data_IF_359755540514
#
_entry.id   IF_359755540514
#
_cell.length_a   1.000
_cell.length_b   1.000
_cell.length_c   1.000
_cell.angle_alpha   90.00
_cell.angle_beta   90.00
_cell.angle_gamma   90.00
#
_symmetry.space_group_name_H-M   'P 1'
#
loop_
_entity.id
_entity.type
_entity.pdbx_description
1 polymer ?
#
# COMPACT_ATOMS: atom_id res chain seq x y z
N UNK A 1 -14.27 6.22 -20.04
CA UNK A 1 -14.24 7.59 -19.82
C UNK A 1 -13.15 7.60 -19.00
N UNK A 2 -11.43 7.73 -19.48
CA UNK A 2 -10.01 7.46 -18.66
C UNK A 2 -9.74 8.38 -18.17
N UNK A 3 -10.08 7.57 -16.31
CA UNK A 3 -10.15 8.70 -15.21
C UNK A 3 -8.23 8.44 -14.82
N UNK A 4 -7.39 9.70 -15.38
CA UNK A 4 -6.37 9.85 -15.36
C UNK A 4 -5.82 9.59 -14.41
N UNK A 5 -4.89 8.79 -13.93
CA UNK A 5 -3.86 8.33 -12.92
C UNK A 5 -3.22 9.46 -12.10
N UNK A 6 -4.20 9.69 -10.61
CA UNK A 6 -3.85 10.80 -9.68
C UNK A 6 -2.77 9.72 -8.78
N UNK A 7 -1.26 10.15 -9.58
CA UNK A 7 -0.33 9.75 -8.65
C UNK A 7 -0.49 9.48 -7.11
N UNK A 8 -0.12 8.75 -6.38
CA UNK A 8 0.09 8.57 -4.79
C UNK A 8 0.78 9.54 -4.30
N UNK A 9 0.23 10.78 -4.05
CA UNK A 9 0.80 11.42 -3.33
C UNK A 9 1.57 11.46 -2.20
N UNK A 10 2.57 11.50 -1.80
CA UNK A 10 3.39 11.78 -0.99
C UNK A 10 2.54 12.01 0.24
N UNK A 11 2.42 11.37 1.65
CA UNK A 11 1.73 11.34 2.41
C UNK A 11 1.83 12.99 3.20
N UNK A 12 3.05 13.67 2.41
CA UNK A 12 3.42 14.88 2.85
C UNK A 12 2.69 15.92 2.17
N UNK A 13 1.81 16.25 1.46
CA UNK A 13 0.94 16.92 0.61
C UNK A 13 -0.41 17.24 0.79
N UNK A 14 -1.33 16.49 1.99
CA UNK A 14 -2.67 16.78 2.77
C UNK A 14 -1.86 17.72 3.62
N UNK A 15 -2.04 19.00 3.46
CA UNK A 15 -2.20 20.16 4.63
C UNK A 15 -3.71 20.36 4.88
N UNK A 16 -4.54 19.80 5.46
CA UNK A 16 -5.37 19.70 6.37
C UNK A 16 -5.80 18.59 7.45
N UNK A 17 -5.03 19.15 8.25
CA UNK A 17 -5.24 18.43 9.47
C UNK A 17 -6.71 17.09 9.68
N UNK A 18 -6.05 15.55 9.14
CA UNK A 18 -6.80 14.98 9.43
C UNK A 18 -7.35 14.40 10.89
N UNK A 19 -8.38 15.16 11.39
CA UNK A 19 -8.91 14.84 12.59
C UNK A 19 -10.17 13.93 12.08
N UNK A 20 -9.59 12.67 13.00
CA UNK A 20 -10.56 11.53 12.99
C UNK A 20 -10.59 10.92 14.20
N UNK A 21 -11.60 11.32 15.17
CA UNK A 21 -12.18 10.14 16.48
C UNK A 21 -11.03 9.59 17.42
N UNK A 22 -9.92 9.38 17.42
CA UNK A 22 -9.47 8.63 18.52
C UNK A 22 -7.95 9.96 18.68
N UNK A 23 -8.06 10.79 19.63
CA UNK A 23 -7.50 11.75 20.31
C UNK A 23 -5.83 12.05 19.76
N UNK A 24 -5.01 11.40 19.20
CA UNK A 24 -3.62 11.31 18.39
C UNK A 24 -3.47 12.01 16.82
N UNK A 25 -3.01 13.47 17.86
CA UNK A 25 -3.13 14.24 16.40
C UNK A 25 -1.66 13.98 16.05
N UNK A 26 -1.04 13.34 14.67
CA UNK A 26 -0.22 13.23 14.24
C UNK A 26 0.52 14.20 13.41
N UNK A 27 1.45 15.09 14.14
CA UNK A 27 2.51 15.76 13.58
C UNK A 27 2.90 15.20 12.20
N UNK A 28 3.22 15.60 11.47
CA UNK A 28 3.94 15.57 9.82
C UNK A 28 5.45 15.39 10.74
N UNK A 29 6.53 14.78 10.89
CA UNK A 29 8.00 14.75 11.25
C UNK A 29 8.80 15.87 10.73
N UNK A 30 9.43 16.61 11.04
CA UNK A 30 10.09 17.55 10.84
C UNK A 30 11.71 16.94 10.41
N UNK A 31 12.03 16.72 9.06
CA UNK A 31 12.90 16.11 8.17
C UNK A 31 12.31 15.69 7.18
N UNK A 32 13.47 15.48 5.69
CA UNK A 32 13.26 15.22 4.76
C UNK A 32 12.34 13.66 4.85
N UNK A 33 11.35 13.34 3.70
CA UNK A 33 10.29 12.55 3.68
C UNK A 33 11.14 11.21 3.70
N UNK A 34 10.55 9.95 4.48
CA UNK A 34 10.74 8.63 3.91
C UNK A 34 10.23 7.79 3.03
N UNK A 35 11.40 7.76 1.51
CA UNK A 35 10.90 7.19 0.77
C UNK A 35 10.65 5.64 0.47
N UNK A 36 9.74 5.20 -0.16
CA UNK A 36 9.76 3.72 -0.38
C UNK A 36 10.12 3.31 -1.58
N UNK A 37 10.55 1.99 -1.95
CA UNK A 37 10.85 1.51 -2.83
C UNK A 37 10.41 0.00 -2.71
N UNK A 38 9.65 -0.26 -3.81
CA UNK A 38 9.29 0.64 -5.06
C UNK A 38 8.25 1.68 -4.65
N UNK A 39 7.73 2.70 -5.50
CA UNK A 39 6.88 3.70 -5.15
C UNK A 39 5.64 4.16 -5.38
N UNK A 40 5.55 2.81 -5.98
CA UNK A 40 3.87 2.29 -6.48
C UNK A 40 3.94 1.29 -7.62
N UNK A 41 3.15 0.74 -6.93
CA UNK A 41 2.94 -1.09 -7.29
C UNK A 41 1.66 -0.94 -8.66
N UNK A 42 1.96 -1.80 -9.51
CA UNK A 42 1.53 -1.58 -10.61
C UNK A 42 1.08 -3.30 -10.70
N UNK A 43 -0.09 -3.95 -10.52
CA UNK A 43 -0.66 -5.18 -10.70
C UNK A 43 -1.29 -5.13 -12.16
N UNK A 44 -2.02 -4.45 -12.88
CA UNK A 44 -2.75 -4.66 -13.79
C UNK A 44 -2.40 -5.05 -15.01
N UNK A 45 -2.85 -5.97 -15.46
CA UNK A 45 -2.30 -7.40 -16.37
C UNK A 45 -1.81 -6.63 -18.40
N UNK A 46 -2.43 -4.94 -18.17
CA UNK A 46 -1.80 -4.19 -19.33
C UNK A 46 -0.38 -3.33 -19.04
N UNK A 47 0.03 -3.72 -17.85
CA UNK A 47 0.80 -2.40 -17.30
C UNK A 47 1.84 -3.24 -16.21
N UNK A 48 2.09 -4.46 -15.93
CA UNK A 48 2.80 -4.92 -14.71
C UNK A 48 4.26 -5.18 -15.13
N UNK A 49 4.83 -4.46 -14.71
CA UNK A 49 6.62 -5.01 -14.61
C UNK A 49 7.03 -6.17 -14.10
N UNK A 50 6.19 -6.55 -13.28
CA UNK A 50 6.63 -8.12 -12.99
C UNK A 50 6.30 -9.35 -13.65
N UNK A 51 7.13 -10.31 -12.64
CA UNK A 51 7.07 -11.92 -13.57
C UNK A 51 5.50 -12.40 -13.16
N UNK A 52 5.09 -13.23 -13.59
CA UNK A 52 3.50 -14.29 -12.88
C UNK A 52 4.63 -15.06 -11.27
N UNK A 53 3.91 -14.92 -10.21
CA UNK A 53 2.28 -14.56 -10.18
C UNK A 53 1.81 -13.50 -10.32
N UNK A 54 2.50 -12.20 -10.22
CA UNK A 54 1.84 -10.72 -9.99
C UNK A 54 1.25 -10.02 -10.95
N UNK A 55 1.38 -10.91 -12.26
CA UNK A 55 0.70 -9.55 -13.30
C UNK A 55 -0.43 -10.67 -14.03
N UNK A 56 -0.20 -11.25 -13.55
CA UNK A 56 -2.00 -12.86 -14.25
C UNK A 56 -2.62 -13.13 -13.56
N UNK A 57 -2.06 -13.24 -11.78
CA UNK A 57 -3.12 -13.89 -10.90
C UNK A 57 -3.77 -13.00 -10.21
N UNK A 58 -5.21 -13.62 -10.85
CA UNK A 58 -6.46 -12.62 -9.80
C UNK A 58 -6.21 -12.65 -8.45
N UNK A 59 -6.37 -11.71 -7.68
CA UNK A 59 -6.75 -12.13 -6.27
C UNK A 59 -8.65 -12.43 -5.99
N UNK A 60 -8.40 -13.38 -4.97
CA UNK A 60 -9.91 -13.74 -4.77
C UNK A 60 -10.33 -14.27 -3.18
N UNK A 61 -11.67 -13.87 -2.77
CA UNK A 61 -11.64 -14.38 -1.35
C UNK A 61 -11.26 -15.58 -0.96
N UNK A 62 -10.63 -15.68 0.04
CA UNK A 62 -10.32 -17.60 0.54
C UNK A 62 -8.90 -17.88 -0.01
N UNK A 63 -7.91 -16.80 -0.82
CA UNK A 63 -7.09 -17.30 -1.74
C UNK A 63 -6.12 -16.67 -0.72
N UNK A 64 -4.18 -17.36 -0.94
CA UNK A 64 -3.01 -16.71 -0.73
C UNK A 64 -2.96 -15.54 -0.80
N UNK A 65 -2.33 -14.63 0.52
CA UNK A 65 -2.43 -13.36 0.30
C UNK A 65 -1.06 -13.02 -0.81
N UNK A 66 -1.31 -12.00 -1.58
CA UNK A 66 0.09 -11.50 -2.59
C UNK A 66 0.83 -11.16 -1.51
N UNK A 67 2.39 -11.19 -1.52
CA UNK A 67 2.99 -10.77 -0.70
C UNK A 67 3.83 -9.92 -1.96
N UNK A 68 4.59 -8.31 -0.95
CA UNK A 68 5.77 -7.70 -1.91
C UNK A 68 6.49 -7.09 -0.71
N UNK A 69 7.39 -7.28 -1.04
CA UNK A 69 8.56 -6.63 -0.04
C UNK A 69 8.84 -4.99 -0.89
N UNK A 70 8.63 -4.31 0.76
CA UNK A 70 9.00 -2.58 0.26
C UNK A 70 10.02 -1.83 0.87
N UNK A 71 10.99 -1.57 0.50
CA UNK A 71 11.82 -0.76 0.92
C UNK A 71 11.83 0.24 1.59
N UNK A 72 12.08 0.53 2.43
CA UNK A 72 11.38 2.13 3.54
C UNK A 72 13.19 2.29 3.21
N UNK A 73 13.42 3.87 3.25
CA UNK A 73 14.93 4.46 3.31
C UNK A 73 14.27 5.69 4.61
N UNK A 74 14.75 5.87 5.04
CA UNK A 74 14.84 6.96 5.94
C UNK A 74 16.37 7.40 5.49
N UNK A 75 17.03 8.85 4.44
CA UNK A 75 18.20 8.88 4.61
C UNK A 75 18.57 9.92 5.97
N UNK A 76 17.72 10.15 7.10
CA UNK A 76 17.94 10.82 8.28
C UNK A 76 18.92 10.41 9.35
N UNK A 77 18.39 9.19 10.00
CA UNK A 77 18.41 8.15 10.29
C UNK A 77 18.98 7.11 10.08
N UNK A 78 20.18 6.59 11.06
CA UNK A 78 20.67 5.63 11.16
C UNK A 78 19.93 4.62 11.51
N UNK A 79 18.83 4.51 12.66
CA UNK A 79 18.53 3.67 13.00
C UNK A 79 16.88 3.99 12.92
N UNK A 80 15.71 3.27 12.68
CA UNK A 80 14.38 3.96 13.12
C UNK A 80 13.37 3.25 13.30
N UNK A 81 12.26 3.54 13.57
CA UNK A 81 11.19 2.67 13.68
C UNK A 81 9.90 2.73 13.37
N UNK A 82 9.31 1.53 13.06
CA UNK A 82 7.68 2.24 12.80
C UNK A 82 6.77 1.92 13.54
N UNK A 83 6.13 2.95 14.38
CA UNK A 83 5.23 3.01 15.15
C UNK A 83 3.70 2.90 15.45
N UNK A 84 3.26 3.18 13.69
CA UNK A 84 1.89 2.80 13.73
C UNK A 84 1.67 2.51 12.12
N UNK A 85 1.13 1.76 11.59
CA UNK A 85 0.72 2.09 9.83
C UNK A 85 -0.68 1.65 9.97
N UNK A 86 -1.63 2.26 8.74
CA UNK A 86 -2.61 2.26 7.83
C UNK A 86 -2.56 2.50 6.59
N UNK A 87 -3.56 1.43 6.31
CA UNK A 87 -4.19 1.41 5.16
C UNK A 87 -5.45 2.11 4.63
N UNK A 88 -5.10 3.20 3.43
CA UNK A 88 -5.71 4.13 3.09
C UNK A 88 -5.95 3.51 1.86
N UNK A 89 -7.74 3.51 1.51
CA UNK A 89 -8.38 3.29 0.16
C UNK A 89 -8.90 4.47 -0.43
N UNK A 90 -8.83 4.90 -1.67
CA UNK A 90 -9.60 5.65 -1.86
C UNK A 90 -11.45 5.17 -2.85
N UNK A 91 -11.36 4.15 -2.46
CA UNK A 91 -12.78 3.37 -2.71
C UNK A 91 -13.72 2.84 -1.53
N UNK A 92 -14.78 3.50 -1.44
CA UNK A 92 -15.62 3.64 -0.48
C UNK A 92 -16.20 1.83 -0.83
N UNK A 93 -16.31 1.02 -1.67
CA UNK A 93 -15.84 -0.33 -1.62
C UNK A 93 -15.06 -1.36 -1.41
N UNK A 94 -13.94 -1.00 -0.58
CA UNK A 94 -13.07 -1.63 -0.79
C UNK A 94 -13.25 -3.01 -0.36
N UNK A 95 -13.14 -4.01 -0.78
CA UNK A 95 -12.57 -5.26 -1.06
C UNK A 95 -11.47 -6.11 0.08
N UNK A 96 -10.28 -5.06 -0.19
CA UNK A 96 -8.82 -5.67 -0.31
C UNK A 96 -8.48 -5.52 1.34
N UNK A 97 -8.07 -6.08 1.84
CA UNK A 97 -7.12 -6.15 3.48
C UNK A 97 -5.66 -6.02 2.85
N UNK A 98 -5.00 -4.77 3.88
CA UNK A 98 -3.26 -4.79 3.65
C UNK A 98 -2.61 -4.92 4.92
N UNK A 99 -2.17 -6.03 4.79
CA UNK A 99 -1.48 -6.45 6.42
C UNK A 99 -0.19 -6.13 5.55
N UNK A 100 0.62 -6.20 7.30
CA UNK A 100 2.23 -5.26 7.34
C UNK A 100 2.75 -6.49 8.19
N UNK A 101 4.43 -6.88 8.06
CA UNK A 101 4.92 -7.54 8.56
C UNK A 101 6.49 -6.71 8.56
N UNK A 102 6.32 -5.87 9.77
CA UNK A 102 7.24 -4.84 10.06
C UNK A 102 8.54 -5.73 10.12
N UNK A 103 9.72 -5.14 9.98
CA UNK A 103 11.29 -5.57 10.20
C UNK A 103 11.82 -5.64 11.88
N UNK A 104 12.62 -7.18 11.72
CA UNK A 104 13.23 -7.17 12.97
C UNK A 104 14.29 -6.04 13.38
N UNK A 105 14.97 -5.31 11.94
CA UNK A 105 15.66 -4.28 12.83
C UNK A 105 15.66 -3.42 11.52
N UNK A 106 15.88 -2.06 11.65
CA UNK A 106 15.87 -1.03 10.60
C UNK A 106 17.17 -0.67 10.69
N UNK A 107 18.41 -1.07 10.14
CA UNK A 107 19.29 -0.46 10.22
C UNK A 107 20.06 -1.34 8.68
N UNK A 108 21.46 -0.36 8.02
CA UNK A 108 21.58 0.93 8.68
C UNK A 108 20.56 1.49 7.13
N UNK A 109 19.91 2.88 7.44
CA UNK A 109 18.84 3.95 6.61
C UNK A 109 17.84 3.51 6.13
N UNK A 110 18.06 1.72 5.74
CA UNK A 110 16.67 1.43 4.84
C UNK A 110 16.40 -0.25 5.60
N UNK A 111 15.18 -0.56 5.36
CA UNK A 111 14.95 -1.82 5.44
C UNK A 111 13.84 -2.27 4.64
N UNK A 112 13.65 -3.54 4.41
CA UNK A 112 12.38 -4.28 3.76
C UNK A 112 11.11 -4.47 4.75
N UNK A 113 9.65 -3.88 4.26
CA UNK A 113 8.43 -4.08 5.07
C UNK A 113 7.81 -5.28 4.13
N UNK A 114 7.47 -6.14 4.70
CA UNK A 114 6.42 -6.72 4.07
C UNK A 114 4.92 -6.11 3.82
N UNK A 115 4.26 -6.46 2.93
CA UNK A 115 2.73 -6.00 2.50
C UNK A 115 2.55 -7.07 1.73
N UNK A 116 1.01 -7.82 2.56
CA UNK A 116 0.11 -8.46 2.09
C UNK A 116 -1.16 -8.01 1.66
N UNK A 117 -1.39 -8.73 0.64
CA UNK A 117 -2.75 -8.03 0.20
C UNK A 117 -3.86 -9.48 -0.09
N UNK A 118 -5.13 -8.91 0.57
CA UNK A 118 -5.83 -10.40 0.86
C UNK A 118 -7.49 -9.52 0.39
N UNK A 119 -8.63 -10.35 -0.36
CA UNK A 119 -9.40 -9.92 -0.61
C UNK A 119 -10.09 -10.09 0.68
N UNK A 120 -10.79 -9.26 1.41
CA UNK A 120 -11.49 -9.33 3.05
C UNK A 120 -12.82 -10.33 2.58
N UNK A 121 -13.50 -9.55 1.96
CA UNK A 121 -14.81 -10.07 1.44
C UNK A 121 -15.31 -10.63 -0.04
N UNK A 122 -16.00 -11.51 0.20
CA UNK A 122 -17.02 -12.45 -0.83
C UNK A 122 -17.55 -11.19 -1.80
N UNK A 123 -17.18 -10.95 -3.08
CA UNK A 123 -17.76 -10.17 -3.86
C UNK A 123 -18.55 -11.21 -4.95
N UNK A 124 -19.78 -11.40 -5.32
CA UNK A 124 -20.54 -12.33 -6.05
C UNK A 124 -20.46 -10.59 -7.98
N UNK A 125 -20.50 -11.25 -8.57
CA UNK A 125 -20.50 -10.24 -9.94
C UNK A 125 -21.58 -10.96 -10.91
N UNK A 126 -22.49 -10.55 -10.78
CA UNK A 126 -23.16 -10.66 -12.30
C UNK A 126 -22.12 -11.32 -13.57
N UNK A 127 -22.32 -12.31 -14.19
CA UNK A 127 -21.64 -13.00 -15.52
C UNK A 127 -23.07 -12.26 -16.32
N UNK A 128 -22.63 -11.42 -17.56
CA UNK A 128 -23.25 -11.67 -18.65
C UNK A 128 -22.70 -12.04 -20.06
N UNK A 129 -23.63 -13.54 -20.26
CA UNK A 129 -23.04 -14.05 -21.90
C UNK A 129 -23.40 -13.39 -22.72
N UNK A 130 -22.67 -12.82 -23.13
CA UNK A 130 -23.05 -12.46 -24.85
C UNK A 130 -22.76 -13.78 -26.08
N UNK A 131 -24.25 -13.83 -26.92
CA UNK A 131 -23.98 -15.24 -28.01
C UNK A 131 -23.98 -14.53 -29.06
#
# INVERSE_FOLDING_TARGET
EIVPSETFRSLSDTSSAMTHEQGHVYRKPEGPPVALFPSFLDLSEAGCPYMWPFCSQALYYGGVPLTVNVTIMNPTGLKSRILWTRWISNDPNEVVDVSLTPPARFWPWSCGLGVHFRVAKEVEREMVLYG
#
